data_IF_160136079043
#
_entry.id   IF_160136079043
#
_cell.length_a   1.000
_cell.length_b   1.000
_cell.length_c   1.000
_cell.angle_alpha   90.00
_cell.angle_beta   90.00
_cell.angle_gamma   90.00
#
_symmetry.space_group_name_H-M   'P 1'
#
loop_
_entity.id
_entity.type
_entity.pdbx_description
1 polymer ?
#
# COMPACT_ATOMS: atom_id res chain seq x y z
N UNK A 1 -7.72 -21.03 13.57
CA UNK A 1 -9.04 -19.56 13.14
C UNK A 1 -10.03 -20.42 12.15
N UNK A 2 -11.36 -20.75 12.80
CA UNK A 2 -12.41 -21.30 12.08
C UNK A 2 -12.92 -20.29 10.84
N UNK A 3 -13.62 -21.10 9.65
CA UNK A 3 -13.96 -20.88 8.36
C UNK A 3 -14.36 -19.56 8.88
N UNK A 4 -15.80 -19.66 9.73
CA UNK A 4 -16.42 -18.25 10.06
C UNK A 4 -15.86 -17.20 10.72
N UNK A 5 -14.47 -17.31 11.45
CA UNK A 5 -13.91 -16.33 11.73
C UNK A 5 -13.26 -15.34 10.16
N UNK A 6 -12.43 -16.00 9.36
CA UNK A 6 -11.74 -15.69 8.26
C UNK A 6 -12.68 -15.10 7.66
N UNK A 7 -13.63 -15.42 7.61
CA UNK A 7 -14.89 -14.92 6.48
C UNK A 7 -15.42 -13.54 7.11
N UNK A 8 -15.94 -13.82 8.27
CA UNK A 8 -15.60 -12.19 9.21
C UNK A 8 -14.98 -11.54 8.99
N UNK A 9 -13.28 -11.25 9.20
CA UNK A 9 -12.00 -10.85 8.99
C UNK A 9 -11.68 -10.61 7.37
N UNK A 10 -12.39 -11.30 6.45
CA UNK A 10 -12.08 -11.26 5.08
C UNK A 10 -13.23 -9.83 4.69
N UNK A 11 -14.52 -9.98 5.64
CA UNK A 11 -15.25 -9.02 4.92
C UNK A 11 -15.45 -7.70 5.68
N UNK A 12 -14.71 -7.50 7.25
CA UNK A 12 -14.97 -6.66 8.28
C UNK A 12 -13.37 -5.47 7.65
N UNK A 13 -14.07 -3.75 7.73
CA UNK A 13 -13.06 -3.15 6.91
C UNK A 13 -12.13 -3.12 8.31
N UNK A 14 -12.50 -2.69 9.25
CA UNK A 14 -11.79 -2.22 10.50
C UNK A 14 -10.68 -3.08 10.72
N UNK A 15 -10.46 -4.73 10.29
CA UNK A 15 -8.92 -5.40 10.15
C UNK A 15 -7.97 -4.55 9.13
N UNK A 16 -8.65 -4.60 8.23
CA UNK A 16 -7.73 -4.10 7.29
C UNK A 16 -7.17 -2.50 7.49
N UNK A 17 -8.19 -1.52 7.76
CA UNK A 17 -7.93 -0.39 8.34
C UNK A 17 -6.43 0.00 9.46
N UNK A 18 -6.70 -1.61 10.35
CA UNK A 18 -5.87 -1.63 11.25
C UNK A 18 -4.61 -2.14 10.68
N UNK A 19 -4.38 -2.97 9.97
CA UNK A 19 -3.16 -3.66 9.15
C UNK A 19 -2.23 -2.49 8.41
N UNK A 20 -2.95 -1.56 7.55
CA UNK A 20 -2.87 -0.08 7.20
C UNK A 20 -2.07 0.23 7.52
N UNK A 21 -2.46 0.77 9.69
CA UNK A 21 -1.96 1.63 10.39
C UNK A 21 -0.62 0.80 10.83
N UNK A 22 -0.78 -0.27 10.95
CA UNK A 22 0.42 -1.17 11.74
C UNK A 22 1.62 -0.87 10.37
N UNK A 23 1.33 -0.97 9.32
CA UNK A 23 2.51 -1.12 8.25
C UNK A 23 2.96 0.39 7.80
N UNK A 24 1.74 1.29 8.19
CA UNK A 24 2.62 2.90 8.33
C UNK A 24 3.85 2.74 9.11
N UNK A 25 3.09 2.69 10.58
CA UNK A 25 4.17 2.83 11.47
C UNK A 25 5.21 2.05 11.81
N UNK A 26 5.47 0.81 10.69
CA UNK A 26 6.78 0.01 10.40
C UNK A 26 7.38 0.80 9.44
N UNK A 27 6.91 1.31 8.55
CA UNK A 27 7.48 2.22 7.71
C UNK A 27 8.15 3.23 7.95
N UNK A 28 7.82 4.62 9.11
CA UNK A 28 8.14 5.11 10.05
C UNK A 28 9.11 4.86 10.63
N UNK A 29 9.25 3.65 11.14
CA UNK A 29 10.48 3.18 12.34
C UNK A 29 11.63 2.78 11.47
N UNK A 30 11.39 2.44 10.02
CA UNK A 30 12.53 1.80 9.09
C UNK A 30 12.90 3.52 8.79
N UNK A 31 12.55 4.50 8.54
CA UNK A 31 12.54 5.73 7.68
C UNK A 31 13.53 6.61 8.99
N UNK A 32 13.00 6.53 10.88
CA UNK A 32 13.58 6.85 11.44
C UNK A 32 15.14 6.36 11.84
N UNK A 33 15.42 4.99 11.19
CA UNK A 33 16.37 4.24 11.39
C UNK A 33 17.70 4.94 10.31
N UNK A 34 17.02 4.87 9.34
CA UNK A 34 17.74 5.80 8.21
C UNK A 34 18.75 7.27 8.67
N UNK A 35 17.68 7.83 9.52
CA UNK A 35 18.75 9.12 10.32
C UNK A 35 19.67 8.95 11.04
N UNK A 36 19.92 7.58 11.64
CA UNK A 36 21.03 7.32 12.38
C UNK A 36 22.51 7.69 11.52
N UNK A 37 23.72 8.06 11.90
CA UNK A 37 24.98 8.67 11.56
C UNK A 37 25.51 7.32 10.95
N UNK A 38 25.56 6.12 11.42
CA UNK A 38 26.20 4.98 10.95
C UNK A 38 25.29 4.38 9.38
N UNK A 39 24.14 4.51 9.72
CA UNK A 39 23.55 4.47 8.38
C UNK A 39 23.70 5.48 7.54
N UNK A 40 23.62 6.89 7.62
CA UNK A 40 23.78 7.77 6.69
C UNK A 40 24.91 7.44 5.83
N UNK A 41 26.41 7.10 6.58
CA UNK A 41 27.21 7.23 5.72
C UNK A 41 27.69 5.98 4.93
N UNK A 42 26.85 4.69 5.21
CA UNK A 42 26.21 3.43 4.31
C UNK A 42 25.29 3.73 3.33
N UNK A 43 25.89 4.11 1.76
CA UNK A 43 24.88 4.80 0.91
C UNK A 43 23.84 3.26 0.54
N UNK A 44 24.74 1.87 0.40
CA UNK A 44 23.71 0.86 0.52
C UNK A 44 22.80 0.85 1.35
N UNK A 45 23.16 0.58 2.67
CA UNK A 45 22.09 0.23 4.11
C UNK A 45 20.66 1.37 3.84
N UNK A 46 21.45 2.66 3.84
CA UNK A 46 20.61 3.92 3.38
C UNK A 46 19.21 3.33 2.35
N UNK A 47 19.47 3.00 0.95
CA UNK A 47 19.08 2.72 -0.17
C UNK A 47 18.26 1.80 0.12
N UNK A 48 18.31 0.55 0.98
CA UNK A 48 18.07 -0.31 1.20
C UNK A 48 16.97 -0.30 2.17
N UNK A 49 16.99 0.28 3.25
CA UNK A 49 16.39 0.39 4.29
C UNK A 49 14.77 1.44 3.73
N UNK A 50 15.41 2.26 2.77
CA UNK A 50 14.38 3.13 2.22
C UNK A 50 13.55 2.73 0.82
N UNK A 51 13.77 1.81 0.56
CA UNK A 51 13.42 0.54 -0.35
C UNK A 51 12.36 -0.07 0.66
N UNK A 52 12.73 -0.61 1.98
CA UNK A 52 12.01 -1.25 2.57
C UNK A 52 10.39 -0.59 3.02
N UNK A 53 11.15 1.00 3.48
CA UNK A 53 10.04 1.67 4.24
C UNK A 53 8.61 1.86 3.12
N UNK A 54 9.07 2.24 1.97
CA UNK A 54 8.53 1.87 0.83
C UNK A 54 7.75 0.92 0.20
N UNK A 55 8.06 -0.41 0.76
CA UNK A 55 7.39 -1.57 0.55
C UNK A 55 6.29 -0.87 1.40
N UNK A 56 6.81 -1.17 2.64
CA UNK A 56 5.86 -1.31 3.84
C UNK A 56 4.41 -0.07 3.68
N UNK A 57 4.89 1.40 3.16
CA UNK A 57 4.45 2.47 2.81
C UNK A 57 3.00 1.62 1.67
N UNK A 58 3.37 1.23 0.76
CA UNK A 58 2.78 0.77 -0.51
C UNK A 58 1.57 -0.59 -0.20
N UNK A 59 1.85 -1.49 0.76
CA UNK A 59 1.55 -2.53 1.49
C UNK A 59 0.17 -1.85 2.89
N UNK A 60 0.51 -0.72 3.24
CA UNK A 60 -0.43 0.23 4.41
C UNK A 60 -1.48 0.61 3.59
N UNK A 61 -0.99 1.27 1.96
CA UNK A 61 -1.74 2.15 1.54
C UNK A 61 -2.48 0.73 0.35
N UNK A 62 -2.12 -0.24 0.06
CA UNK A 62 -2.97 -1.52 -0.68
C UNK A 62 -4.01 -1.82 0.60
N UNK A 63 -3.86 -2.12 1.83
CA UNK A 63 -4.43 -2.44 3.08
C UNK A 63 -5.71 -1.41 2.91
N UNK A 64 -5.55 0.05 3.44
CA UNK A 64 -6.05 1.09 3.79
C UNK A 64 -7.66 0.90 2.31
N UNK A 65 -6.91 1.03 0.79
CA UNK A 65 -7.73 1.04 -0.37
C UNK A 65 -8.71 -0.40 -0.54
N UNK A 66 -8.23 -1.28 0.34
CA UNK A 66 -9.26 -2.15 -0.04
C UNK A 66 -10.27 -2.56 1.42
N UNK A 67 -9.99 -1.97 2.84
CA UNK A 67 -10.46 -1.64 3.36
C UNK A 67 -12.48 -0.42 3.02
N UNK A 68 -11.42 0.31 2.39
CA UNK A 68 -12.26 1.14 1.48
C UNK A 68 -13.56 0.60 0.68
N UNK A 69 -12.76 -0.25 -0.22
CA UNK A 69 -14.03 -1.03 -1.15
C UNK A 69 -14.37 -1.81 -0.38
N UNK A 70 -13.94 -2.46 0.80
CA UNK A 70 -15.04 -3.14 1.55
C UNK A 70 -15.75 -2.50 2.38
N UNK A 71 -15.88 -1.45 2.88
CA UNK A 71 -16.59 -1.14 3.78
C UNK A 71 -17.34 -0.08 2.57
N UNK A 72 -17.45 -0.20 1.45
CA UNK A 72 -18.89 0.57 1.04
C UNK A 72 -19.95 -0.84 -0.05
N UNK A 73 -18.91 -1.81 -0.24
CA UNK A 73 -19.12 -2.89 -0.74
C UNK A 73 -18.84 -4.17 -0.56
N UNK A 74 -19.18 -4.78 0.75
CA UNK A 74 -18.35 -6.03 1.55
C UNK A 74 -19.12 -7.15 1.13
N UNK A 75 -20.36 -7.64 -0.03
CA UNK A 75 -20.41 -8.08 -1.08
C UNK A 75 -19.54 -8.69 -2.01
N UNK A 76 -18.87 -7.58 -2.55
CA UNK A 76 -18.59 -8.06 -3.61
C UNK A 76 -16.67 -8.37 -2.83
N UNK A 77 -16.12 -9.04 -1.59
CA UNK A 77 -15.02 -9.61 -1.08
C UNK A 77 -15.61 -11.19 -1.63
N UNK A 78 -14.69 -11.60 -2.66
CA UNK A 78 -14.95 -13.16 -3.03
C UNK A 78 -13.75 -13.97 -2.13
N UNK A 79 -14.49 -15.08 -1.75
CA UNK A 79 -13.82 -16.11 -1.17
C UNK A 79 -14.15 -17.46 -1.50
N UNK A 80 -13.22 -18.23 -2.24
CA UNK A 80 -13.03 -19.66 -1.94
C UNK A 80 -13.14 -20.31 -0.85
N UNK A 81 -14.01 -21.20 -0.99
CA UNK A 81 -14.71 -22.13 0.33
C UNK A 81 -14.31 -23.65 -0.55
N UNK A 82 -13.45 -23.98 0.09
CA UNK A 82 -13.45 -26.18 -0.11
C UNK A 82 -13.21 -26.42 1.11
N UNK A 83 -14.47 -26.90 1.26
CA UNK A 83 -14.18 -28.24 2.78
C UNK A 83 -14.10 -26.87 3.99
N UNK A 84 -13.58 -27.45 5.10
CA UNK A 84 -12.18 -26.66 5.83
C UNK A 84 -12.00 -25.23 5.35
N UNK A 85 -11.39 -25.53 4.44
CA UNK A 85 -10.28 -24.17 3.72
C UNK A 85 -11.32 -23.48 3.09
N UNK A 86 -11.07 -21.63 3.46
CA UNK A 86 -11.66 -20.71 2.74
C UNK A 86 -10.02 -19.93 2.29
N UNK A 87 -10.45 -19.37 1.60
CA UNK A 87 -9.17 -18.33 0.57
C UNK A 87 -10.00 -17.15 -0.18
N UNK A 88 -9.40 -16.31 0.52
CA UNK A 88 -9.45 -14.38 -0.38
C UNK A 88 -9.34 -14.98 -1.90
N UNK A 89 -10.09 -14.32 -3.11
CA UNK A 89 -9.95 -14.53 -4.28
C UNK A 89 -9.90 -13.65 -5.05
N UNK A 90 -10.95 -12.69 -4.62
CA UNK A 90 -10.83 -10.84 -4.91
C UNK A 90 -11.04 -10.16 -3.98
N UNK A 91 -11.21 -8.96 -4.33
CA UNK A 91 -12.18 -7.62 -3.46
C UNK A 91 -12.62 -6.57 -4.59
N UNK A 92 -13.77 -6.12 -4.67
CA UNK A 92 -14.41 -4.95 -5.29
C UNK A 92 -14.76 -5.82 -6.89
N UNK A 93 -14.94 -5.07 -7.58
CA UNK A 93 -15.59 -5.53 -9.23
C UNK A 93 -14.28 -6.58 -9.94
N UNK A 94 -13.79 -6.76 -9.23
CA UNK A 94 -11.73 -7.36 -9.49
C UNK A 94 -12.16 -9.04 -8.96
N UNK A 95 -12.24 -10.23 -9.92
CA UNK A 95 -12.61 -11.44 -9.45
C UNK A 95 -10.84 -12.17 -9.21
N UNK A 96 -9.65 -11.24 -8.99
CA UNK A 96 -8.55 -11.77 -8.67
C UNK A 96 -7.56 -10.68 -8.04
N UNK A 97 -7.44 -10.93 -6.72
CA UNK A 97 -6.33 -9.93 -5.88
C UNK A 97 -5.71 -9.02 -7.09
N UNK A 98 -5.61 -7.79 -6.55
CA UNK A 98 -3.97 -7.19 -7.12
C UNK A 98 -3.36 -6.38 -6.60
N UNK A 99 -2.22 -6.26 -6.79
CA UNK A 99 -1.16 -5.19 -5.74
C UNK A 99 -1.06 -4.36 -7.23
N UNK A 100 -1.99 -3.45 -7.97
CA UNK A 100 -2.23 -2.54 -8.54
C UNK A 100 -2.90 -1.30 -7.75
N UNK A 101 -1.42 -0.52 -7.13
CA UNK A 101 -2.29 0.85 -6.69
C UNK A 101 -3.04 1.80 -6.81
N UNK A 102 -2.68 2.08 -8.24
CA UNK A 102 -3.36 2.68 -8.82
C UNK A 102 -5.07 2.69 -9.46
N UNK A 103 -4.92 1.19 -9.70
CA UNK A 103 -6.60 0.51 -10.00
C UNK A 103 -7.22 0.39 -8.49
N UNK A 104 -6.92 0.31 -7.49
CA UNK A 104 -7.19 0.27 -6.42
C UNK A 104 -7.91 1.69 -6.15
N UNK A 105 -6.92 2.29 -6.19
CA UNK A 105 -7.36 4.02 -5.93
C UNK A 105 -8.14 4.46 -6.94
N UNK A 106 -8.41 3.84 -7.77
CA UNK A 106 -9.40 4.09 -8.31
C UNK A 106 -10.81 3.83 -8.04
N UNK A 107 -10.39 2.54 -7.92
CA UNK A 107 -11.85 1.65 -7.46
C UNK A 107 -12.67 2.26 -6.35
N UNK A 108 -11.25 2.40 -5.14
CA UNK A 108 -12.12 3.49 -4.07
C UNK A 108 -12.65 4.46 -4.08
N UNK A 109 -12.33 5.33 -5.26
CA UNK A 109 -13.01 6.46 -5.70
C UNK A 109 -12.22 7.56 -4.89
N UNK A 110 -10.43 7.61 -4.73
CA UNK A 110 -9.28 8.67 -3.83
C UNK A 110 -9.57 9.77 -4.53
N UNK A 111 -9.59 9.36 -5.99
CA UNK A 111 -9.58 10.91 -6.51
C UNK A 111 -11.13 11.68 -6.88
N UNK A 112 -11.76 10.98 -6.72
CA UNK A 112 -13.38 11.66 -6.41
C UNK A 112 -13.47 12.58 -5.06
N UNK A 113 -12.82 12.17 -3.99
CA UNK A 113 -12.79 12.38 -2.70
C UNK A 113 -12.45 14.08 -2.47
N UNK A 114 -11.09 14.80 -3.12
CA UNK A 114 -11.64 15.73 -2.85
C UNK A 114 -9.92 16.06 -2.36
N UNK A 115 -9.27 15.03 -2.04
CA UNK A 115 -7.91 15.08 -0.83
C UNK A 115 -6.62 15.62 -1.50
N UNK A 116 -6.92 16.22 -2.59
CA UNK A 116 -5.73 16.91 -3.32
C UNK A 116 -6.26 18.35 -3.92
N UNK A 117 -5.67 19.50 -3.48
CA UNK A 117 -6.14 20.94 -3.70
C UNK A 117 -5.84 20.97 -5.41
N UNK A 118 -4.72 20.23 -5.86
CA UNK A 118 -4.49 20.85 -6.97
C UNK A 118 -4.02 19.48 -8.35
N UNK A 119 -4.43 19.64 -9.47
CA UNK A 119 -4.54 18.31 -10.30
C UNK A 119 -3.01 18.12 -10.63
N UNK A 120 -2.06 18.83 -10.01
CA UNK A 120 -0.43 18.36 -9.78
C UNK A 120 -0.21 17.58 -8.42
N UNK A 121 -0.98 17.62 -7.92
CA UNK A 121 -1.31 16.74 -6.47
C UNK A 121 -1.50 15.26 -6.68
N UNK A 122 -2.26 15.23 -7.48
CA UNK A 122 -3.40 14.24 -8.15
C UNK A 122 -2.11 13.43 -9.24
N UNK A 123 -1.86 14.21 -10.02
CA UNK A 123 -0.60 13.56 -10.91
C UNK A 123 0.40 13.10 -9.93
N UNK A 124 1.08 13.46 -8.84
CA UNK A 124 2.22 13.12 -8.22
C UNK A 124 1.39 11.85 -7.45
N UNK A 125 0.52 11.91 -6.85
CA UNK A 125 -0.28 10.78 -6.01
C UNK A 125 -0.34 9.19 -7.00
N UNK A 126 -0.47 9.44 -8.38
CA UNK A 126 -0.57 8.55 -9.24
C UNK A 126 0.60 7.67 -9.46
N UNK A 127 1.26 9.27 -9.67
CA UNK A 127 2.98 8.42 -10.11
C UNK A 127 3.64 7.80 -8.54
N UNK A 128 3.39 8.24 -7.62
CA UNK A 128 3.56 7.74 -6.04
C UNK A 128 3.35 6.53 -6.13
N UNK A 129 1.62 6.26 -6.56
CA UNK A 129 0.97 5.02 -6.16
C UNK A 129 1.75 3.39 -7.28
N UNK A 130 2.35 4.36 -8.55
CA UNK A 130 2.97 3.36 -9.45
C UNK A 130 4.00 2.66 -8.66
N UNK A 131 4.72 3.85 -8.11
CA UNK A 131 6.31 3.63 -7.78
C UNK A 131 5.70 2.33 -6.51
N UNK A 132 5.06 2.99 -5.60
CA UNK A 132 4.87 2.04 -4.44
C UNK A 132 4.23 0.90 -4.85
N UNK A 133 3.33 0.77 -5.65
CA UNK A 133 2.82 -0.79 -6.90
C UNK A 133 3.80 -1.59 -7.01
N UNK A 134 5.01 -1.54 -7.79
CA UNK A 134 6.46 -1.91 -8.12
C UNK A 134 6.88 -2.24 -6.74
N UNK A 135 7.28 -1.44 -6.08
CA UNK A 135 7.94 -1.54 -4.62
C UNK A 135 7.51 -3.17 -4.00
N UNK A 136 6.02 -3.10 -3.70
CA UNK A 136 5.32 -4.27 -3.37
C UNK A 136 5.44 -5.56 -4.21
N UNK A 137 5.43 -5.45 -5.51
CA UNK A 137 5.82 -6.46 -6.43
C UNK A 137 7.04 -7.12 -6.26
N UNK A 138 8.12 -6.50 -6.15
CA UNK A 138 9.71 -6.28 -6.40
C UNK A 138 10.36 -6.49 -5.17
N UNK A 139 10.35 -5.07 -4.47
CA UNK A 139 12.31 -5.17 -3.39
C UNK A 139 12.33 -5.54 -2.26
N UNK A 140 11.19 -6.58 -1.58
CA UNK A 140 12.10 -7.12 -0.77
C UNK A 140 12.23 -8.69 -0.54
N UNK A 141 11.89 -9.41 -1.46
CA UNK A 141 11.92 -11.01 -1.36
C UNK A 141 12.91 -10.88 -1.95
N UNK A 142 13.53 -10.93 -2.95
CA UNK A 142 14.68 -12.09 -3.87
C UNK A 142 15.94 -10.99 -4.22
N UNK A 143 17.21 -11.13 -3.82
CA UNK A 143 18.27 -10.52 -4.34
C UNK A 143 18.30 -11.10 -5.92
N UNK A 144 17.71 -11.41 -6.49
CA UNK A 144 17.59 -11.60 -7.98
C UNK A 144 15.78 -11.67 -8.32
N UNK A 145 15.68 -10.39 -9.86
CA UNK A 145 14.15 -10.49 -10.18
C UNK A 145 14.16 -11.94 -10.66
N UNK A 146 12.84 -11.99 -10.83
CA UNK A 146 11.82 -13.71 -10.88
C UNK A 146 12.22 -13.17 -12.79
N UNK A 147 12.80 -12.59 -13.24
CA UNK A 147 12.92 -12.60 -14.61
C UNK A 147 14.33 -11.29 -14.48
N UNK A 148 14.79 -11.73 -15.89
CA UNK A 148 15.87 -10.38 -16.51
C UNK A 148 15.24 -9.09 -17.09
N UNK A 149 13.50 -8.78 -17.17
CA UNK A 149 12.79 -7.98 -17.36
C UNK A 149 12.19 -7.70 -16.18
N UNK A 150 12.24 -8.07 -15.01
CA UNK A 150 11.46 -7.36 -13.66
C UNK A 150 12.60 -6.89 -13.02
N UNK A 151 13.47 -6.65 -12.89
CA UNK A 151 14.69 -5.92 -12.50
C UNK A 151 13.66 -4.20 -11.85
N UNK A 152 13.55 -4.67 -10.32
CA UNK A 152 12.69 -3.06 -10.06
C UNK A 152 14.00 -2.24 -11.06
N UNK A 153 13.90 -1.47 -11.58
CA UNK A 153 14.57 0.02 -11.97
C UNK A 153 13.37 1.18 -11.31
N UNK A 154 13.83 2.38 -10.51
CA UNK A 154 13.56 3.33 -10.38
C UNK A 154 12.56 4.40 -11.88
N UNK A 155 11.72 4.66 -11.96
CA UNK A 155 10.98 5.35 -12.88
C UNK A 155 11.98 6.08 -13.27
N UNK A 156 12.89 6.62 -13.97
CA UNK A 156 13.74 8.04 -14.26
C UNK A 156 12.62 8.89 -14.64
N UNK A 157 11.16 8.75 -15.37
CA UNK A 157 10.53 9.78 -15.38
C UNK A 157 10.18 10.56 -14.26
N UNK A 158 9.62 9.54 -13.43
CA UNK A 158 9.65 10.36 -12.07
C UNK A 158 10.74 11.37 -11.37
N UNK A 159 10.16 12.44 -10.39
CA UNK A 159 11.13 13.01 -10.06
C UNK A 159 11.75 12.77 -9.05
N UNK A 160 13.14 12.94 -8.62
CA UNK A 160 14.03 12.01 -8.03
C UNK A 160 13.13 12.86 -6.69
N UNK A 161 13.90 13.97 -6.40
CA UNK A 161 12.74 14.68 -5.39
C UNK A 161 11.78 14.24 -4.62
N UNK A 162 10.86 13.41 -5.44
CA UNK A 162 9.61 13.04 -5.05
C UNK A 162 9.35 11.55 -4.39
N UNK A 163 10.65 10.94 -5.25
CA UNK A 163 10.86 9.39 -4.34
C UNK A 163 12.28 9.27 -3.60
N UNK A 164 12.99 10.02 -3.61
CA UNK A 164 14.51 9.72 -3.03
C UNK A 164 14.52 11.32 -1.88
N UNK A 165 13.64 11.13 -1.28
CA UNK A 165 13.37 12.04 -0.15
C UNK A 165 12.07 11.88 0.95
N UNK A 166 11.82 12.56 2.10
CA UNK A 166 10.28 12.71 2.67
C UNK A 166 9.39 13.34 2.01
N UNK A 167 9.38 13.54 0.43
CA UNK A 167 8.84 14.38 -0.11
C UNK A 167 7.72 13.25 -0.84
N UNK A 168 8.28 12.09 -0.65
CA UNK A 168 6.77 11.07 -0.86
C UNK A 168 5.88 10.84 0.56
N UNK A 169 6.29 11.36 1.63
CA UNK A 169 5.10 11.19 2.75
C UNK A 169 3.99 12.51 2.52
N UNK A 170 4.72 13.33 2.15
CA UNK A 170 3.72 14.53 2.15
C UNK A 170 2.25 14.09 0.95
N UNK A 171 2.83 13.50 -0.13
CA UNK A 171 1.84 12.65 -0.95
C UNK A 171 0.99 11.94 -0.82
N UNK A 172 1.72 10.43 0.38
CA UNK A 172 0.59 9.46 0.61
C UNK A 172 -0.03 9.83 1.79
N UNK A 173 0.37 11.25 3.14
CA UNK A 173 0.11 11.18 4.26
C UNK A 173 -1.22 11.68 4.18
N UNK A 174 -1.89 12.19 3.33
CA UNK A 174 -3.61 12.25 3.19
C UNK A 174 -3.97 11.00 2.88
N UNK A 175 -3.41 10.24 2.23
CA UNK A 175 -4.55 8.67 2.54
C UNK A 175 -4.15 8.52 3.46
N UNK A 176 -3.44 8.34 4.04
CA UNK A 176 -3.24 7.41 5.74
C UNK A 176 -3.74 8.11 7.21
N UNK A 177 -4.49 9.71 6.87
CA UNK A 177 -5.31 10.39 7.61
C UNK A 177 -6.66 9.69 6.93
N UNK A 178 -7.07 9.98 5.85
CA UNK A 178 -8.38 9.13 5.15
C UNK A 178 -8.70 7.91 6.08
N UNK A 179 -7.57 6.81 6.11
CA UNK A 179 -7.96 5.80 6.55
C UNK A 179 -7.68 5.52 8.11
N UNK A 180 -7.31 6.41 8.81
CA UNK A 180 -7.42 6.51 10.35
C UNK A 180 -8.73 6.96 10.79
N UNK A 181 -9.47 8.01 9.78
CA UNK A 181 -10.76 8.48 10.15
C UNK A 181 -11.64 7.68 10.09
N UNK A 182 -11.46 6.90 8.72
CA UNK A 182 -12.47 5.74 8.09
C UNK A 182 -12.75 4.64 8.78
N UNK A 183 -11.35 4.29 9.72
CA UNK A 183 -11.33 3.37 10.27
C UNK A 183 -11.73 3.40 11.76
N UNK A 184 -11.73 4.73 12.55
CA UNK A 184 -12.51 5.00 13.76
C UNK A 184 -14.20 5.27 13.50
N UNK A 185 -14.08 5.49 12.38
CA UNK A 185 -15.81 5.38 12.04
C UNK A 185 -16.38 4.49 12.29
N UNK A 186 -15.60 2.74 11.65
CA UNK A 186 -15.89 1.69 11.42
C UNK A 186 -15.93 0.73 12.97
N UNK A 187 -15.16 1.20 13.85
CA UNK A 187 -15.00 0.97 15.33
C UNK A 187 -16.13 0.82 16.21
#
# INVERSE_FOLDING_TARGET
>A
MEIEEYLEKAKNPVYWFNYAMVQKKVADKILHSIMDADVLNDTKMSSDLLINAHYHYGIGIENGLKALIIKNAPENVIVEVKGDKARLKGIGKKKKLTHNLLELAEEAGIFELGLHQYETDIKALKMVLRHLTDAIKWLPKYPVPSDNKSSFVFDNSIPAVLIYGFHILDVIEPLFKLFEVEGAECA
#
